data_IF_671058680371
#
_entry.id   IF_671058680371
#
_cell.length_a   1.000
_cell.length_b   1.000
_cell.length_c   1.000
_cell.angle_alpha   90.00
_cell.angle_beta   90.00
_cell.angle_gamma   90.00
#
_symmetry.space_group_name_H-M   'P 1'
#
loop_
_entity.id
_entity.type
_entity.pdbx_description
1 polymer ?
#
# COMPACT_ATOMS: atom_id res chain seq x y z
N UNK A 1 -15.91 37.32 -42.74
CA UNK A 1 -15.46 36.26 -41.63
C UNK A 1 -14.04 36.03 -41.57
N UNK A 2 -14.10 36.54 -40.03
CA UNK A 2 -12.73 37.32 -39.58
C UNK A 2 -12.82 35.92 -38.60
N UNK A 3 -11.62 35.09 -38.64
CA UNK A 3 -11.07 34.27 -37.35
C UNK A 3 -10.63 35.20 -36.45
N UNK A 4 -11.00 35.12 -35.58
CA UNK A 4 -10.30 35.70 -34.26
C UNK A 4 -9.16 34.98 -33.67
N UNK A 5 -8.56 34.87 -34.15
CA UNK A 5 -7.86 34.16 -32.96
C UNK A 5 -7.61 34.70 -31.27
N UNK A 6 -8.33 34.19 -31.05
CA UNK A 6 -7.71 34.45 -29.40
C UNK A 6 -6.69 34.71 -28.55
N UNK A 7 -5.85 35.57 -28.79
CA UNK A 7 -4.51 35.18 -28.47
C UNK A 7 -4.87 35.23 -26.48
N UNK A 8 -4.54 33.68 -26.73
CA UNK A 8 -4.29 33.64 -25.41
C UNK A 8 -2.86 33.58 -24.93
N UNK A 9 -2.45 34.74 -24.26
CA UNK A 9 -1.00 35.19 -23.77
C UNK A 9 -0.30 34.04 -22.77
N UNK A 10 0.54 33.43 -23.17
CA UNK A 10 1.21 32.54 -22.14
C UNK A 10 1.75 32.86 -20.47
N UNK A 11 0.98 33.32 -20.77
CA UNK A 11 0.84 34.17 -18.80
C UNK A 11 0.10 33.35 -18.38
N UNK A 12 0.11 32.00 -17.69
CA UNK A 12 -0.42 30.89 -17.32
C UNK A 12 -0.97 31.90 -15.80
N UNK A 13 -1.99 31.84 -15.46
CA UNK A 13 -2.77 32.72 -14.77
C UNK A 13 -1.84 32.37 -13.26
N UNK A 14 -1.02 32.84 -12.93
CA UNK A 14 -0.38 32.87 -11.42
C UNK A 14 -0.88 32.06 -10.59
N UNK A 15 -2.23 32.36 -10.32
CA UNK A 15 -3.06 30.96 -9.34
C UNK A 15 -3.18 29.91 -9.89
N UNK A 16 -3.11 29.50 -11.17
CA UNK A 16 -3.69 28.11 -11.48
C UNK A 16 -2.23 27.25 -10.85
N UNK A 17 -1.38 27.75 -11.33
CA UNK A 17 -0.05 27.25 -10.84
C UNK A 17 0.40 27.29 -9.70
N UNK A 18 -0.35 28.05 -8.89
CA UNK A 18 -0.16 27.92 -7.69
C UNK A 18 -0.56 26.18 -6.76
N UNK A 19 -2.14 26.30 -7.76
CA UNK A 19 -2.63 25.53 -7.26
C UNK A 19 -2.50 23.96 -7.53
N UNK A 20 -1.71 23.66 -8.68
CA UNK A 20 -1.03 22.67 -9.54
C UNK A 20 -0.22 22.41 -8.21
N UNK A 21 0.40 23.75 -7.83
CA UNK A 21 2.33 23.30 -7.19
C UNK A 21 1.52 22.29 -5.91
N UNK A 22 0.35 23.60 -5.06
CA UNK A 22 0.00 22.59 -4.00
C UNK A 22 -0.61 21.19 -4.23
N UNK A 23 -0.98 21.13 -4.87
CA UNK A 23 -1.93 19.82 -5.37
C UNK A 23 -0.51 18.60 -5.68
N UNK A 24 -0.09 19.08 -6.18
CA UNK A 24 1.35 18.06 -6.51
C UNK A 24 2.48 17.88 -4.85
N UNK A 25 2.54 18.75 -4.66
CA UNK A 25 3.20 18.82 -2.82
C UNK A 25 1.93 17.59 -1.78
N UNK A 26 0.81 18.13 -2.04
CA UNK A 26 -0.09 16.89 -1.61
C UNK A 26 -0.31 15.50 -1.88
N UNK A 27 0.05 15.70 -2.93
CA UNK A 27 -0.21 14.12 -3.56
C UNK A 27 1.65 13.52 -3.26
N UNK A 28 2.45 14.17 -3.46
CA UNK A 28 3.93 13.57 -3.12
C UNK A 28 3.88 13.16 -1.58
N UNK A 29 3.25 14.29 -0.95
CA UNK A 29 3.38 13.76 0.81
C UNK A 29 2.62 12.49 1.29
N UNK A 30 1.64 12.49 0.42
CA UNK A 30 0.31 11.61 0.19
C UNK A 30 0.79 10.24 -0.05
N UNK A 31 1.74 10.16 -0.99
CA UNK A 31 2.40 9.05 -1.78
C UNK A 31 3.29 8.42 -0.66
N UNK A 32 4.38 9.20 -0.51
CA UNK A 32 5.38 9.33 0.89
C UNK A 32 4.82 8.74 1.96
N UNK A 33 3.91 9.21 2.40
CA UNK A 33 2.58 8.67 3.70
C UNK A 33 2.47 7.25 3.68
N UNK A 34 2.07 6.81 2.26
CA UNK A 34 1.44 5.36 1.91
C UNK A 34 2.43 4.67 2.01
N UNK A 35 3.64 5.25 1.57
CA UNK A 35 4.48 4.25 0.64
C UNK A 35 5.63 3.82 2.89
N UNK A 36 5.74 4.95 3.69
CA UNK A 36 5.84 4.63 4.90
C UNK A 36 4.87 3.62 5.33
N UNK A 37 3.53 3.75 5.71
CA UNK A 37 2.33 3.08 5.96
C UNK A 37 2.64 1.49 5.55
N UNK A 38 2.69 1.65 4.53
CA UNK A 38 3.12 -0.04 3.41
C UNK A 38 4.22 -0.23 3.91
N UNK A 39 4.84 0.31 4.43
CA UNK A 39 6.62 -0.11 4.76
C UNK A 39 6.35 -0.98 6.13
N UNK A 40 5.62 0.53 7.22
CA UNK A 40 5.69 0.11 8.21
C UNK A 40 4.97 -0.68 9.07
N UNK A 41 4.07 -1.32 8.29
CA UNK A 41 2.57 -2.64 8.73
C UNK A 41 3.29 -3.99 8.45
N UNK A 42 4.21 -4.16 7.37
CA UNK A 42 5.21 -5.14 7.41
C UNK A 42 6.46 -5.24 8.31
N UNK A 43 7.07 -4.36 8.58
CA UNK A 43 8.35 -3.91 10.03
C UNK A 43 7.87 -4.20 11.17
N UNK A 44 6.45 -3.62 11.45
CA UNK A 44 5.72 -4.07 12.77
C UNK A 44 5.32 -5.27 13.05
N UNK A 45 4.63 -5.89 11.83
CA UNK A 45 4.65 -7.37 12.20
C UNK A 45 5.95 -8.15 11.94
N UNK A 46 6.82 -8.14 11.14
CA UNK A 46 8.29 -8.75 11.84
C UNK A 46 8.67 -8.50 13.13
N UNK A 47 8.78 -7.74 13.35
CA UNK A 47 9.16 -6.94 15.00
C UNK A 47 7.78 -7.99 15.84
N UNK A 48 7.03 -7.73 15.53
CA UNK A 48 5.88 -8.59 16.60
C UNK A 48 6.52 -9.85 16.86
N UNK A 49 6.29 -10.72 15.28
CA UNK A 49 6.50 -11.92 15.41
C UNK A 49 8.28 -12.33 15.96
N UNK A 50 9.23 -11.89 15.53
CA UNK A 50 10.45 -12.06 16.67
C UNK A 50 10.27 -11.75 17.93
N UNK A 51 9.51 -10.70 18.66
CA UNK A 51 9.22 -10.68 19.63
C UNK A 51 8.41 -12.03 20.32
N UNK A 52 7.87 -12.67 19.72
CA UNK A 52 7.31 -13.98 19.79
C UNK A 52 7.77 -15.22 19.57
N UNK A 53 9.19 -15.22 19.64
CA UNK A 53 10.32 -16.12 19.79
C UNK A 53 10.21 -17.06 18.17
N UNK A 54 9.20 -16.59 16.80
CA UNK A 54 9.12 -16.77 15.52
C UNK A 54 10.55 -16.19 14.67
N UNK A 55 11.48 -16.99 14.97
CA UNK A 55 12.32 -16.79 13.59
C UNK A 55 12.18 -17.53 12.70
N UNK A 56 11.02 -16.30 11.94
CA UNK A 56 10.83 -16.89 10.23
C UNK A 56 11.49 -16.60 9.76
N UNK A 57 11.99 -16.88 8.41
CA UNK A 57 12.92 -17.11 7.45
C UNK A 57 12.63 -15.38 7.19
N UNK A 58 13.94 -14.48 6.49
CA UNK A 58 13.77 -13.18 5.31
C UNK A 58 12.61 -12.98 4.88
N UNK A 59 11.32 -12.55 5.41
CA UNK A 59 10.12 -12.09 4.72
C UNK A 59 10.58 -11.19 3.32
N UNK A 60 10.27 -11.53 2.35
CA UNK A 60 10.71 -11.06 1.31
C UNK A 60 9.87 -10.43 0.14
N UNK A 61 9.11 -9.27 0.67
CA UNK A 61 7.85 -8.72 0.40
C UNK A 61 8.39 -7.85 -1.59
N UNK A 62 7.48 -7.71 -1.86
CA UNK A 62 6.11 -8.43 -1.88
C UNK A 62 5.63 -9.30 -3.09
N UNK A 63 6.73 -9.90 -4.12
CA UNK A 63 6.04 -10.42 -5.52
C UNK A 63 6.70 -12.16 -5.13
N UNK A 64 7.31 -12.42 -4.25
CA UNK A 64 8.07 -13.96 -3.59
C UNK A 64 6.97 -14.78 -3.26
N UNK A 65 6.33 -14.06 -2.35
CA UNK A 65 5.75 -15.16 -0.90
C UNK A 65 4.13 -14.66 -1.39
N UNK A 66 3.72 -13.64 -1.94
CA UNK A 66 1.93 -13.57 -2.39
C UNK A 66 1.35 -14.61 -3.05
N UNK A 67 2.35 -15.33 -3.52
CA UNK A 67 1.76 -16.61 -4.50
C UNK A 67 1.36 -17.84 -3.80
N UNK A 68 2.36 -17.92 -2.67
CA UNK A 68 2.50 -18.68 -1.40
C UNK A 68 1.16 -18.59 -0.93
N UNK A 69 0.93 -17.64 -0.10
CA UNK A 69 -0.14 -17.27 0.52
C UNK A 69 -1.18 -17.67 -0.10
N UNK A 70 -1.59 -17.03 -1.27
CA UNK A 70 -2.61 -17.04 -1.57
C UNK A 70 -2.66 -18.93 -2.08
N UNK A 71 -1.65 -19.72 -2.35
CA UNK A 71 -2.00 -20.78 -2.64
C UNK A 71 -2.00 -21.61 -1.64
N UNK A 72 -1.54 -21.25 0.12
CA UNK A 72 -2.47 -21.30 0.87
C UNK A 72 -3.28 -21.41 1.82
N UNK A 73 -3.47 -20.34 1.33
CA UNK A 73 -5.08 -19.40 1.80
C UNK A 73 -6.73 -20.01 1.31
N UNK A 74 -6.20 -20.60 -0.25
CA UNK A 74 -7.10 -21.00 -0.64
C UNK A 74 -7.74 -22.22 -0.08
N UNK A 75 -6.71 -23.60 0.04
CA UNK A 75 -7.06 -24.27 0.52
C UNK A 75 -7.54 -24.42 2.21
N UNK A 76 -6.74 -23.11 3.21
CA UNK A 76 -7.36 -23.32 4.41
C UNK A 76 -8.43 -22.10 4.48
N UNK A 77 -8.84 -21.15 3.72
CA UNK A 77 -10.31 -21.04 3.66
C UNK A 77 -11.55 -22.13 3.07
N UNK A 78 -10.75 -23.17 2.08
CA UNK A 78 -11.92 -23.61 1.85
C UNK A 78 -12.24 -25.13 2.85
N UNK A 79 -10.85 -25.22 3.84
CA UNK A 79 -11.40 -26.11 4.50
C UNK A 79 -11.23 -25.22 6.17
N UNK A 80 -12.63 -24.59 6.54
CA UNK A 80 -12.79 -23.56 7.97
C UNK A 80 -12.10 -24.72 9.02
N UNK A 81 -11.65 -24.50 9.93
CA UNK A 81 -11.22 -25.13 11.14
C UNK A 81 -12.48 -25.58 11.33
N UNK A 82 -13.09 -26.92 12.22
CA UNK A 82 -13.81 -26.85 12.67
C UNK A 82 -14.49 -26.36 13.73
N UNK A 83 -15.50 -25.48 13.67
CA UNK A 83 -15.69 -24.08 14.83
C UNK A 83 -15.73 -24.80 16.59
N UNK A 84 -15.95 -26.26 16.91
CA UNK A 84 -16.35 -26.25 17.82
C UNK A 84 -14.65 -27.85 18.20
N UNK A 85 -13.87 -27.87 17.30
CA UNK A 85 -12.43 -28.29 17.90
C UNK A 85 -11.63 -27.95 18.93
N UNK A 86 -11.68 -27.70 20.09
CA UNK A 86 -11.05 -27.53 21.03
C UNK A 86 -10.16 -28.54 20.99
N UNK A 87 -9.28 -29.06 20.51
CA UNK A 87 -8.12 -29.70 20.49
C UNK A 87 -6.67 -28.91 20.51
N UNK A 88 -6.97 -28.16 21.84
CA UNK A 88 -5.34 -27.32 22.18
C UNK A 88 -5.29 -28.24 23.29
N UNK A 89 -3.78 -29.49 22.82
CA UNK A 89 -3.14 -30.14 23.43
C UNK A 89 -3.25 -29.73 24.43
N UNK A 90 -3.12 -30.49 26.31
CA UNK A 90 -2.53 -30.01 27.02
C UNK A 90 -1.23 -30.16 27.61
#
# INVERSE_FOLDING_TARGET
MAMVIVGASPAATPWMSLLFALGALAALWWAWRSLERTLLRPRRLGRALRAQGLRGTAYRFPSGDMKEFVRLSVPACSQPMALRSHAIAP
#
